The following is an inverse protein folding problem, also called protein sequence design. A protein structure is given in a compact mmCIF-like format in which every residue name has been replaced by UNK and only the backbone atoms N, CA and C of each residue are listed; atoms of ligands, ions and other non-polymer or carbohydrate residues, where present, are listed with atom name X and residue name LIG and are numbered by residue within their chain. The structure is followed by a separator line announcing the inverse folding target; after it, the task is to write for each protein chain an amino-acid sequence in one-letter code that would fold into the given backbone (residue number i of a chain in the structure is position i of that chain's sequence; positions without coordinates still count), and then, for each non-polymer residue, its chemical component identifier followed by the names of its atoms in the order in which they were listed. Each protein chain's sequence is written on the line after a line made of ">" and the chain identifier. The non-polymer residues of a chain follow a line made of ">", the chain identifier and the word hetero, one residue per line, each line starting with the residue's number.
data_IF_664786284484
#
_entry.id   IF_664786284484
#
_cell.length_a   1.000
_cell.length_b   1.000
_cell.length_c   1.000
_cell.angle_alpha   90.00
_cell.angle_beta   90.00
_cell.angle_gamma   90.00
#
_symmetry.space_group_name_H-M   'P 1'
#
loop_
_entity.id
_entity.type
_entity.pdbx_description
1 polymer ?
#
# COMPACT_ATOMS: atom_id res chain seq x y z
N UNK A 1 -24.78 17.86 23.05
CA UNK A 1 -24.18 16.96 21.86
C UNK A 1 -22.91 17.11 20.96
N UNK A 2 -22.02 17.06 21.10
CA UNK A 2 -20.74 17.26 20.45
C UNK A 2 -20.61 17.12 18.48
N UNK A 3 -21.55 17.49 18.14
CA UNK A 3 -22.06 17.88 16.63
C UNK A 3 -21.25 17.98 15.90
N UNK A 4 -20.07 18.57 16.04
CA UNK A 4 -18.78 18.92 15.66
C UNK A 4 -18.16 17.58 15.58
N UNK A 5 -17.98 17.00 16.54
CA UNK A 5 -17.08 15.30 16.63
C UNK A 5 -18.36 14.45 15.95
N UNK A 6 -19.23 14.60 15.49
CA UNK A 6 -20.41 13.94 14.64
C UNK A 6 -19.76 14.22 13.61
N UNK A 7 -19.63 15.15 12.65
CA UNK A 7 -19.39 15.69 11.92
C UNK A 7 -17.84 15.13 11.25
N UNK A 8 -17.01 15.05 12.21
CA UNK A 8 -15.73 14.36 11.88
C UNK A 8 -15.53 13.08 11.66
N UNK A 9 -16.29 12.07 12.60
CA UNK A 9 -16.61 11.30 12.49
C UNK A 9 -17.11 10.71 10.99
N UNK A 10 -18.37 11.11 10.16
CA UNK A 10 -19.01 10.98 9.25
C UNK A 10 -18.02 11.22 8.36
N UNK A 11 -16.93 12.32 8.43
CA UNK A 11 -16.27 12.78 7.26
C UNK A 11 -14.83 11.75 7.14
N UNK A 12 -14.52 11.29 8.22
CA UNK A 12 -13.23 10.14 8.46
C UNK A 12 -13.46 8.65 8.01
N UNK A 13 -15.01 8.85 8.08
CA UNK A 13 -15.78 7.36 7.04
C UNK A 13 -15.63 7.47 5.74
N UNK A 14 -16.13 8.63 5.51
CA UNK A 14 -16.12 8.76 4.08
C UNK A 14 -14.97 8.88 2.86
N UNK A 15 -13.87 9.74 3.58
CA UNK A 15 -12.34 10.04 3.28
C UNK A 15 -12.02 8.45 3.27
N UNK A 16 -12.23 7.38 4.10
CA UNK A 16 -11.63 5.57 4.34
C UNK A 16 -11.95 5.60 2.86
N UNK A 17 -13.63 5.74 2.33
CA UNK A 17 -14.38 5.14 1.31
C UNK A 17 -13.72 5.71 -0.37
N UNK A 18 -13.13 7.04 -0.36
CA UNK A 18 -12.30 7.65 -1.18
C UNK A 18 -11.10 7.57 -1.08
N UNK A 19 -10.68 6.35 -1.51
CA UNK A 19 -8.89 6.60 -1.57
C UNK A 19 -8.32 7.06 -2.48
N UNK A 20 -8.61 8.12 -3.62
CA UNK A 20 -8.04 8.20 -5.02
C UNK A 20 -7.53 10.05 -3.79
N UNK A 21 -8.26 10.23 -3.02
CA UNK A 21 -8.16 11.46 -1.54
C UNK A 21 -6.29 11.28 -1.01
N UNK A 22 -6.16 10.18 -0.78
CA UNK A 22 -5.10 9.67 -0.07
C UNK A 22 -3.86 9.23 -0.87
N UNK A 23 -2.79 9.88 -0.39
CA UNK A 23 -1.38 9.70 -1.01
C UNK A 23 -0.53 9.52 0.21
N UNK A 24 0.13 7.84 0.07
CA UNK A 24 1.30 7.50 0.87
C UNK A 24 2.40 8.13 0.33
N UNK A 25 3.48 9.10 0.97
CA UNK A 25 4.37 9.48 0.49
C UNK A 25 5.50 8.47 1.30
N UNK A 26 5.50 7.67 2.43
CA UNK A 26 6.55 6.85 3.02
C UNK A 26 5.62 5.84 3.80
N UNK A 27 5.96 4.99 4.17
CA UNK A 27 5.64 3.99 5.05
C UNK A 27 6.86 3.12 5.43
N UNK A 28 6.39 1.99 6.59
CA UNK A 28 7.35 0.74 7.04
C UNK A 28 5.92 -0.24 7.66
N UNK A 29 6.37 -1.33 7.18
CA UNK A 29 5.44 -2.25 7.73
C UNK A 29 6.76 -3.52 7.64
N UNK A 30 6.07 -3.96 8.90
CA UNK A 30 6.70 -5.44 9.17
C UNK A 30 6.12 -6.55 8.43
N UNK A 31 6.36 -7.29 7.26
CA UNK A 31 5.73 -8.35 6.96
C UNK A 31 5.64 -9.94 7.46
N UNK A 32 5.15 -10.35 7.86
CA UNK A 32 5.34 -11.91 8.59
C UNK A 32 4.92 -12.41 6.99
N UNK A 33 6.40 -13.18 6.69
CA UNK A 33 6.59 -14.45 6.01
C UNK A 33 6.19 -15.65 6.28
N UNK A 34 6.55 -16.75 6.11
CA UNK A 34 6.03 -18.23 6.15
C UNK A 34 6.81 -18.39 7.07
N UNK A 35 8.19 -17.77 6.72
CA UNK A 35 9.73 -18.51 7.81
C UNK A 35 10.49 -17.50 8.76
N UNK A 36 9.95 -16.13 8.46
CA UNK A 36 10.41 -14.64 8.95
C UNK A 36 10.09 -13.84 8.51
N UNK A 37 10.29 -12.92 9.29
CA UNK A 37 9.99 -11.06 9.60
C UNK A 37 10.62 -10.34 8.49
N UNK A 38 9.96 -9.86 7.58
CA UNK A 38 10.47 -8.80 6.34
C UNK A 38 9.84 -7.46 6.46
N UNK A 39 11.35 -6.50 6.78
CA UNK A 39 10.60 -5.45 6.55
C UNK A 39 10.75 -4.87 5.46
N UNK A 40 9.32 -3.72 4.98
CA UNK A 40 9.08 -3.36 3.43
C UNK A 40 9.17 -2.09 3.75
N UNK A 41 9.59 -1.18 2.92
CA UNK A 41 9.48 0.23 3.14
C UNK A 41 9.26 0.84 2.06
N UNK A 42 7.95 1.99 1.61
CA UNK A 42 8.15 2.84 0.61
C UNK A 42 8.83 4.04 1.07
N UNK A 43 9.70 5.21 0.02
CA UNK A 43 9.99 6.62 0.42
C UNK A 43 10.01 7.17 -1.14
N UNK A 44 10.03 8.22 -1.09
CA UNK A 44 9.77 8.85 -2.44
C UNK A 44 10.05 8.32 -3.73
N UNK A 45 9.12 7.01 -3.96
CA UNK A 45 8.80 6.60 -4.95
C UNK A 45 9.21 5.21 -4.96
N UNK A 46 10.69 4.83 -3.62
CA UNK A 46 11.07 3.83 -3.67
C UNK A 46 10.45 2.79 -2.91
N UNK A 47 11.09 1.25 -3.50
CA UNK A 47 10.42 0.76 -2.83
C UNK A 47 11.88 -0.52 -2.08
N UNK A 48 11.53 -0.85 -0.90
CA UNK A 48 12.81 -1.55 -0.38
C UNK A 48 12.04 -2.67 0.55
N UNK A 49 12.63 -4.07 0.73
CA UNK A 49 12.32 -5.12 1.59
C UNK A 49 14.04 -5.28 1.60
N UNK A 50 13.49 -6.50 3.16
CA UNK A 50 14.67 -6.92 3.83
C UNK A 50 14.58 -8.45 3.73
N UNK A 51 13.87 -8.62 2.57
CA UNK A 51 13.79 -10.27 1.99
C UNK A 51 15.42 -10.31 0.83
N UNK A 52 15.72 -11.23 1.35
CA UNK A 52 17.20 -12.02 -0.12
C UNK A 52 16.60 -11.31 -1.31
N UNK A 53 15.56 -12.01 -1.40
CA UNK A 53 15.11 -11.75 -2.92
C UNK A 53 14.94 -10.55 -3.62
N UNK A 54 14.42 -9.56 -2.56
CA UNK A 54 14.39 -8.35 -2.80
C UNK A 54 15.80 -8.12 -3.34
N UNK A 55 16.81 -7.72 -2.45
CA UNK A 55 18.18 -7.37 -2.83
C UNK A 55 18.80 -8.23 -3.65
N UNK A 56 17.87 -9.35 -4.22
CA UNK A 56 18.92 -10.46 -5.79
C UNK A 56 18.46 -9.17 -7.26
N UNK A 57 17.23 -8.63 -7.14
CA UNK A 57 16.33 -8.76 -7.90
C UNK A 57 15.75 -7.16 -8.03
N UNK A 58 15.59 -6.37 -6.99
CA UNK A 58 14.67 -5.52 -6.61
C UNK A 58 13.55 -5.25 -7.01
N UNK A 59 12.71 -6.51 -6.39
CA UNK A 59 11.44 -6.49 -6.76
C UNK A 59 11.22 -8.00 -5.18
N UNK A 60 10.40 -7.83 -5.23
CA UNK A 60 9.60 -9.45 -4.16
C UNK A 60 8.26 -9.63 -3.94
N UNK A 61 7.69 -10.58 -3.20
CA UNK A 61 6.30 -10.80 -3.31
C UNK A 61 5.90 -9.76 -1.88
N UNK A 62 6.34 -9.44 -1.24
CA UNK A 62 5.94 -8.32 -0.24
C UNK A 62 5.70 -7.06 -0.55
N UNK A 63 6.73 -6.48 -1.64
CA UNK A 63 6.96 -4.62 -2.48
C UNK A 63 5.37 -4.98 -3.32
N UNK A 64 5.29 -6.52 -4.03
CA UNK A 64 3.99 -6.81 -4.92
C UNK A 64 3.14 -6.73 -4.04
N UNK A 65 3.31 -7.70 -2.71
CA UNK A 65 1.48 -7.41 -2.07
C UNK A 65 1.19 -6.32 -1.31
N UNK A 66 2.09 -5.02 -1.12
CA UNK A 66 1.94 -3.90 -0.46
C UNK A 66 1.24 -2.90 -1.26
N UNK A 67 1.47 -2.92 -2.83
CA UNK A 67 1.53 -2.28 -3.95
C UNK A 67 -0.06 -2.99 -4.56
N UNK A 68 -0.42 -3.86 -4.02
CA UNK A 68 -1.81 -4.24 -4.37
C UNK A 68 -2.72 -3.70 -2.90
N UNK A 69 -2.72 -4.20 -1.80
CA UNK A 69 -2.52 -3.69 -0.49
C UNK A 69 -3.06 -1.78 -0.49
N UNK A 70 -2.17 -1.27 -1.34
CA UNK A 70 -2.40 0.29 -1.40
C UNK A 70 -2.84 0.64 -2.62
N UNK A 71 -2.47 0.15 -3.50
CA UNK A 71 -3.97 0.53 -4.70
C UNK A 71 -3.26 1.76 -5.63
N UNK A 72 -4.39 2.18 -5.32
CA UNK A 72 -4.80 3.52 -6.04
C UNK A 72 -3.79 5.25 -5.22
N UNK A 73 -3.77 4.61 -3.98
CA UNK A 73 -2.74 5.25 -3.18
C UNK A 73 -1.46 5.59 -2.85
N UNK A 74 -0.98 4.75 -3.62
CA UNK A 74 0.63 5.47 -4.37
C UNK A 74 0.41 6.21 -5.35
N UNK A 75 1.14 6.96 -6.25
CA UNK A 75 0.77 7.47 -7.65
C UNK A 75 1.78 6.31 -8.42
N UNK A 76 0.71 6.58 -9.41
CA UNK A 76 0.53 5.68 -11.01
C UNK A 76 2.00 5.35 -10.94
N UNK A 77 3.12 6.44 -11.53
CA UNK A 77 4.28 6.17 -11.90
C UNK A 77 5.23 5.14 -11.21
N UNK A 78 4.57 4.82 -9.53
CA UNK A 78 5.40 4.10 -8.73
C UNK A 78 4.80 2.41 -8.83
N UNK A 79 3.94 2.13 -9.41
CA UNK A 79 3.05 0.74 -8.84
C UNK A 79 4.18 0.12 -10.43
N UNK A 80 5.11 -0.63 -10.03
CA UNK A 80 5.68 -1.55 -10.42
C UNK A 80 5.12 -3.14 -10.68
N UNK A 81 5.16 -3.55 -11.58
CA UNK A 81 4.42 -5.06 -12.17
C UNK A 81 3.01 -4.88 -12.29
N UNK A 82 2.05 -3.63 -12.58
CA UNK A 82 1.26 -3.88 -13.12
C UNK A 82 1.23 -4.08 -14.52
N UNK A 83 1.69 -5.14 -14.61
CA UNK A 83 1.33 -5.03 -16.21
C UNK A 83 -0.10 -4.90 -16.37
N UNK A 84 -0.77 -3.64 -17.28
CA UNK A 84 -1.46 -3.80 -18.06
C UNK A 84 -1.58 -5.36 -18.62
N UNK A 85 -2.85 -5.85 -18.13
CA UNK A 85 -3.47 -7.33 -18.27
C UNK A 85 -4.08 -7.83 -17.06
N UNK A 86 -3.07 -8.32 -15.87
CA UNK A 86 -3.22 -8.75 -14.72
C UNK A 86 -4.13 -8.80 -14.07
N UNK A 87 -5.46 -8.44 -13.87
CA UNK A 87 -6.45 -8.46 -13.06
C UNK A 87 -6.09 -7.40 -11.86
N UNK A 88 -6.28 -5.96 -11.57
CA UNK A 88 -5.91 -5.13 -10.67
C UNK A 88 -7.20 -5.53 -10.36
N UNK A 89 -8.93 -5.89 -10.53
CA UNK A 89 -9.63 -5.55 -9.66
C UNK A 89 -9.71 -5.39 -8.09
N UNK A 90 -10.47 -4.64 -7.38
CA UNK A 90 -10.35 -4.37 -6.33
C UNK A 90 -10.80 -5.93 -5.77
N UNK A 91 -10.05 -6.46 -4.83
CA UNK A 91 -10.01 -7.83 -3.91
C UNK A 91 -11.51 -7.19 -2.78
N UNK A 92 -12.41 -7.52 -3.71
CA UNK A 92 -14.23 -7.76 -3.49
C UNK A 92 -14.09 -9.09 -2.74
N UNK A 93 -14.16 -8.69 -1.32
CA UNK A 93 -14.80 -9.88 -0.29
C UNK A 93 -15.87 -10.20 -0.61
#
# INVERSE_FOLDING_TARGET
>A
MNSSMINKIAKAKRYAEEPERIQFTRFEANFQGENDVHTTTYSSGEWQCTCRFFHDWGDCCHTMAMQRVLGVTIPAAHRHGVLTGLGTGPLTH
#
